data_IF_124201732521
#
_entry.id   IF_124201732521
#
_cell.length_a   1.000
_cell.length_b   1.000
_cell.length_c   1.000
_cell.angle_alpha   90.00
_cell.angle_beta   90.00
_cell.angle_gamma   90.00
#
_symmetry.space_group_name_H-M   'P 1'
#
loop_
_entity.id
_entity.type
_entity.pdbx_description
1 polymer ?
#
# COMPACT_ATOMS: atom_id res chain seq x y z
N UNK A 1 27.85 -23.35 30.63
CA UNK A 1 26.75 -23.41 29.85
C UNK A 1 26.73 -21.82 29.34
N UNK A 2 27.26 -21.41 27.88
CA UNK A 2 26.96 -20.58 27.71
C UNK A 2 25.38 -19.70 27.24
N UNK A 3 25.22 -18.67 27.48
CA UNK A 3 23.95 -18.24 26.96
C UNK A 3 24.54 -17.09 25.88
N UNK A 4 23.63 -17.92 24.98
CA UNK A 4 23.39 -17.29 23.29
C UNK A 4 23.12 -16.06 23.38
N UNK A 5 23.58 -14.99 22.55
CA UNK A 5 23.30 -14.19 22.41
C UNK A 5 21.75 -13.98 22.35
N UNK A 6 21.30 -12.71 22.62
CA UNK A 6 19.50 -12.53 22.64
C UNK A 6 19.88 -11.37 21.35
N UNK A 7 18.94 -12.15 20.47
CA UNK A 7 18.47 -10.79 19.60
C UNK A 7 17.12 -9.84 20.20
N UNK A 8 17.04 -9.01 19.98
CA UNK A 8 15.63 -8.40 20.27
C UNK A 8 15.00 -8.13 19.17
N UNK A 9 15.56 -8.72 17.78
CA UNK A 9 14.90 -8.06 16.65
C UNK A 9 15.18 -9.41 15.63
N UNK A 10 13.86 -9.59 14.47
CA UNK A 10 14.76 -10.35 13.47
C UNK A 10 15.05 -9.82 12.63
N UNK A 11 16.61 -10.25 12.11
CA UNK A 11 17.36 -10.12 11.57
C UNK A 11 16.75 -9.63 9.96
N UNK A 12 16.08 -10.51 9.90
CA UNK A 12 15.23 -10.29 8.29
C UNK A 12 14.02 -9.44 8.13
N UNK A 13 13.53 -9.25 8.89
CA UNK A 13 12.03 -8.30 9.40
C UNK A 13 11.92 -7.34 10.25
N UNK A 14 12.91 -7.62 11.34
CA UNK A 14 12.90 -6.40 12.27
C UNK A 14 12.29 -6.73 13.29
N UNK A 15 11.16 -7.70 13.30
CA UNK A 15 9.74 -8.22 14.50
C UNK A 15 10.77 -8.32 15.68
N UNK A 16 9.92 -7.54 16.74
CA UNK A 16 10.56 -8.02 17.86
C UNK A 16 10.94 -9.29 18.65
N UNK A 17 11.46 -10.17 18.86
CA UNK A 17 11.92 -11.39 19.31
C UNK A 17 11.55 -11.50 20.99
N UNK A 18 11.13 -12.95 21.50
CA UNK A 18 11.30 -12.66 22.79
C UNK A 18 12.15 -13.78 23.16
N UNK A 19 12.62 -13.69 24.53
CA UNK A 19 13.58 -14.31 25.20
C UNK A 19 13.34 -16.26 25.11
N UNK A 20 13.99 -16.78 23.88
CA UNK A 20 13.83 -17.85 23.56
C UNK A 20 13.02 -18.33 22.29
N UNK A 21 13.44 -17.60 21.31
CA UNK A 21 12.51 -18.10 20.22
C UNK A 21 13.61 -18.26 19.45
N UNK A 22 13.36 -19.52 18.90
CA UNK A 22 14.14 -20.25 17.59
C UNK A 22 14.26 -20.64 16.09
N UNK A 23 12.85 -19.50 15.98
CA UNK A 23 12.47 -18.67 14.50
C UNK A 23 11.69 -17.58 15.09
N UNK A 24 11.86 -16.66 13.95
CA UNK A 24 10.85 -15.32 14.00
C UNK A 24 9.17 -15.80 13.81
N UNK A 25 8.43 -15.21 14.93
CA UNK A 25 6.80 -15.56 14.94
C UNK A 25 6.37 -14.70 13.23
N UNK A 26 7.20 -13.95 12.90
CA UNK A 26 6.45 -13.05 11.86
C UNK A 26 6.83 -13.77 11.03
N UNK A 27 8.17 -13.76 10.14
CA UNK A 27 8.28 -14.27 9.31
C UNK A 27 9.29 -15.69 8.81
N UNK A 28 9.04 -16.43 9.90
CA UNK A 28 9.50 -17.82 10.09
C UNK A 28 10.98 -18.10 9.78
N UNK A 29 11.99 -16.93 10.14
CA UNK A 29 13.64 -16.70 9.91
C UNK A 29 13.91 -17.73 11.21
N UNK A 30 15.10 -18.28 10.64
CA UNK A 30 15.70 -19.65 11.92
C UNK A 30 17.03 -18.49 12.47
N UNK A 31 16.56 -18.35 13.89
CA UNK A 31 16.95 -17.47 14.84
C UNK A 31 18.57 -18.36 15.31
N UNK A 32 18.69 -19.84 15.12
CA UNK A 32 19.65 -20.59 15.67
C UNK A 32 20.36 -21.02 14.68
N UNK A 33 20.97 -20.75 13.55
CA UNK A 33 21.74 -20.47 12.30
C UNK A 33 22.54 -19.59 12.31
N UNK A 34 23.18 -18.29 13.58
CA UNK A 34 23.63 -17.43 13.24
C UNK A 34 24.67 -17.72 13.96
N UNK A 35 26.16 -17.74 12.92
CA UNK A 35 27.20 -17.54 13.60
C UNK A 35 27.92 -16.92 14.55
N UNK A 36 28.60 -17.34 15.55
CA UNK A 36 29.31 -16.53 16.70
C UNK A 36 29.53 -15.15 16.01
N UNK A 37 29.96 -13.75 16.50
CA UNK A 37 30.64 -13.22 16.29
C UNK A 37 32.82 -13.31 16.48
N UNK A 38 33.41 -12.54 15.51
CA UNK A 38 35.00 -12.84 16.08
C UNK A 38 34.80 -12.21 17.14
N UNK A 39 35.53 -12.38 17.84
CA UNK A 39 36.13 -12.24 19.45
C UNK A 39 37.09 -11.27 18.68
N UNK A 40 36.47 -9.53 19.17
CA UNK A 40 37.75 -8.39 19.12
C UNK A 40 38.76 -8.49 20.12
N UNK A 41 39.97 -8.93 19.24
CA UNK A 41 41.17 -8.93 20.56
C UNK A 41 42.05 -7.13 19.85
N UNK A 42 41.48 -5.80 21.37
CA UNK A 42 41.96 -5.30 21.04
C UNK A 42 43.75 -5.48 20.74
N UNK A 43 44.12 -4.97 18.70
CA UNK A 43 45.05 -4.84 18.82
C UNK A 43 46.17 -3.77 19.00
N UNK A 44 47.47 -4.32 20.05
CA UNK A 44 48.78 -3.66 20.69
C UNK A 44 49.25 -2.69 19.56
N UNK A 45 49.55 -1.53 19.67
CA UNK A 45 49.70 -0.18 19.71
C UNK A 45 51.21 -0.90 19.26
N UNK A 46 51.58 -0.96 17.50
CA UNK A 46 52.91 -0.96 17.67
C UNK A 46 52.83 0.91 16.95
N UNK A 47 53.77 1.62 17.75
CA UNK A 47 55.15 2.47 17.69
C UNK A 47 55.90 2.44 16.91
N UNK A 48 56.16 3.29 16.01
CA UNK A 48 57.27 3.34 15.25
C UNK A 48 57.92 4.87 14.65
N UNK A 49 59.04 5.11 14.54
CA UNK A 49 59.85 6.29 14.83
C UNK A 49 59.83 7.31 13.97
N UNK A 50 60.12 8.12 14.44
CA UNK A 50 60.88 9.13 13.76
C UNK A 50 61.99 9.64 12.76
N UNK A 51 61.46 9.95 11.17
CA UNK A 51 62.31 11.07 10.75
C UNK A 51 62.54 11.36 8.75
N UNK A 52 62.25 11.80 8.55
CA UNK A 52 62.81 12.55 7.11
C UNK A 52 62.18 13.41 6.15
N UNK A 53 62.34 14.30 6.44
CA UNK A 53 62.07 15.21 4.97
C UNK A 53 62.45 14.84 3.63
N UNK A 54 61.25 15.10 2.69
CA UNK A 54 61.46 16.43 1.57
C UNK A 54 60.41 16.51 0.85
N UNK A 55 59.64 17.97 0.73
CA UNK A 55 59.00 18.91 -0.69
C UNK A 55 58.27 18.38 -1.42
N UNK A 56 57.12 19.34 -1.09
CA UNK A 56 56.29 19.99 -2.07
C UNK A 56 55.29 20.96 -1.80
N UNK A 57 55.04 21.79 -1.92
CA UNK A 57 54.25 22.84 -1.82
C UNK A 57 52.75 22.75 -2.69
N UNK A 58 51.58 23.07 -1.23
CA UNK A 58 50.16 23.10 -1.89
C UNK A 58 49.85 24.34 -1.29
N UNK A 59 49.14 25.36 -1.84
CA UNK A 59 48.36 26.73 -1.49
C UNK A 59 47.29 26.30 -0.38
N UNK A 60 47.88 27.56 0.67
CA UNK A 60 47.21 27.67 2.06
C UNK A 60 45.98 28.61 1.32
N UNK A 61 44.63 27.69 2.30
CA UNK A 61 43.37 28.78 2.13
C UNK A 61 42.74 29.55 3.71
N UNK A 62 42.30 30.96 3.28
CA UNK A 62 42.10 32.06 4.57
C UNK A 62 41.36 31.36 5.60
N UNK A 63 41.76 31.72 7.07
CA UNK A 63 41.09 30.77 7.98
C UNK A 63 39.46 31.75 8.07
N UNK A 64 38.36 31.68 8.16
CA UNK A 64 37.26 31.98 8.47
C UNK A 64 37.43 32.56 9.59
N UNK A 65 36.98 33.71 10.13
CA UNK A 65 36.87 34.00 11.87
C UNK A 65 35.98 33.76 12.49
N UNK A 66 36.50 33.45 14.19
CA UNK A 66 35.76 33.11 15.23
C UNK A 66 34.19 33.24 15.36
N UNK A 67 34.07 31.75 15.79
CA UNK A 67 32.57 31.63 16.56
C UNK A 67 33.27 32.20 17.98
N UNK A 68 32.44 33.36 18.45
CA UNK A 68 32.38 33.33 20.14
C UNK A 68 31.29 32.45 20.79
N UNK A 69 31.52 32.22 21.81
CA UNK A 69 30.20 31.62 22.86
C UNK A 69 29.34 31.33 22.71
N UNK A 70 28.15 31.04 22.47
CA UNK A 70 26.68 31.17 23.11
C UNK A 70 26.66 30.96 24.54
N UNK A 71 25.98 32.20 24.86
CA UNK A 71 25.59 31.72 26.53
C UNK A 71 24.24 31.23 26.59
N UNK A 72 23.97 30.88 27.71
CA UNK A 72 22.85 29.57 28.17
C UNK A 72 21.31 30.52 27.72
N UNK A 73 20.64 29.64 26.79
CA UNK A 73 19.38 29.78 26.64
C UNK A 73 18.45 29.29 27.99
N UNK A 74 17.85 30.37 28.41
CA UNK A 74 16.58 30.70 29.33
C UNK A 74 15.24 29.58 29.05
N UNK A 75 14.86 28.79 29.97
CA UNK A 75 13.75 28.17 30.16
C UNK A 75 12.62 28.57 29.43
N UNK A 76 11.34 28.21 28.42
CA UNK A 76 10.00 29.02 27.95
C UNK A 76 8.98 28.98 29.23
N UNK A 77 8.37 29.81 29.24
CA UNK A 77 7.34 30.20 29.95
C UNK A 77 6.08 30.04 29.35
N UNK A 78 5.03 29.31 29.76
CA UNK A 78 3.80 28.84 29.17
C UNK A 78 2.74 30.21 28.98
N UNK A 79 2.52 30.49 27.81
CA UNK A 79 1.77 31.97 27.58
C UNK A 79 0.14 31.14 27.93
N UNK A 80 -0.54 32.22 28.63
CA UNK A 80 -1.63 32.46 29.18
C UNK A 80 -2.96 32.58 28.26
N UNK A 81 -3.67 31.90 27.93
CA UNK A 81 -4.70 31.90 26.65
C UNK A 81 -5.46 33.29 27.10
N UNK A 82 -5.67 34.16 25.61
CA UNK A 82 -6.46 35.62 25.55
C UNK A 82 -7.57 35.03 24.41
N UNK A 83 -8.50 35.70 24.93
CA UNK A 83 -10.06 35.50 23.78
C UNK A 83 -9.63 36.94 22.96
N UNK A 84 -10.22 36.39 21.89
CA UNK A 84 -10.51 37.57 20.57
C UNK A 84 -11.09 39.03 21.53
N UNK A 85 -10.50 39.78 21.90
CA UNK A 85 -10.80 41.05 22.47
C UNK A 85 -10.18 41.84 23.78
N UNK A 86 -8.78 41.17 23.90
CA UNK A 86 -7.43 41.44 24.79
C UNK A 86 -8.12 42.05 26.25
N UNK A 87 -8.93 41.19 26.89
CA UNK A 87 -8.83 41.31 28.37
C UNK A 87 -8.19 40.16 28.70
N UNK A 88 -7.51 40.44 30.35
CA UNK A 88 -7.37 39.08 30.61
C UNK A 88 -8.02 38.58 31.42
N UNK A 89 -8.39 37.16 31.54
CA UNK A 89 -9.36 36.49 32.04
C UNK A 89 -9.09 36.11 33.50
N UNK A 90 -9.97 36.37 34.50
CA UNK A 90 -9.94 36.69 35.86
C UNK A 90 -9.47 35.09 36.27
N UNK A 91 -8.86 35.15 37.84
CA UNK A 91 -8.07 33.34 38.35
C UNK A 91 -10.17 33.06 38.71
N UNK A 92 -10.00 31.30 38.35
CA UNK A 92 -10.60 30.60 39.00
C UNK A 92 -10.79 30.13 40.00
N UNK A 93 -11.69 30.51 41.03
CA UNK A 93 -11.62 29.78 42.44
C UNK A 93 -12.21 28.50 42.32
N UNK A 94 -11.42 27.61 43.32
CA UNK A 94 -12.13 25.95 43.75
C UNK A 94 -13.69 26.52 44.02
N UNK A 95 -14.45 25.40 43.92
CA UNK A 95 -15.88 25.21 43.99
C UNK A 95 -15.78 24.75 45.47
N UNK A 96 -16.35 26.22 46.50
CA UNK A 96 -17.17 25.34 47.81
C UNK A 96 -18.56 25.19 47.47
N UNK A 97 -18.86 23.87 48.23
CA UNK A 97 -20.20 23.54 48.06
C UNK A 97 -21.59 24.02 48.83
N UNK A 98 -22.65 23.33 48.18
CA UNK A 98 -23.72 23.57 49.45
C UNK A 98 -24.93 22.90 48.48
N UNK A 99 -25.88 22.08 49.03
CA UNK A 99 -26.27 21.93 50.63
C UNK A 99 -26.99 20.32 50.67
N UNK A 100 -26.92 19.94 51.69
CA UNK A 100 -27.63 18.51 52.36
C UNK A 100 -29.20 18.24 52.78
N UNK A 101 -29.48 17.19 51.88
CA UNK A 101 -30.49 16.98 52.82
C UNK A 101 -31.33 15.14 52.20
N UNK A 102 -31.68 13.82 52.80
CA UNK A 102 -31.29 13.36 54.14
C UNK A 102 -31.05 11.59 53.69
N UNK A 103 -30.60 11.40 54.86
CA UNK A 103 -30.17 9.72 54.32
C UNK A 103 -31.57 9.00 54.88
N UNK A 104 -31.85 7.71 53.93
CA UNK A 104 -32.40 6.78 54.58
C UNK A 104 -32.13 5.67 54.26
N UNK A 105 -31.28 5.23 55.49
CA UNK A 105 -30.19 3.85 55.46
C UNK A 105 -31.35 2.85 55.45
N UNK A 106 -31.04 1.61 54.68
CA UNK A 106 -31.26 0.88 55.14
C UNK A 106 -30.75 -0.44 55.45
N UNK A 107 -30.53 -1.64 56.19
CA UNK A 107 -29.75 -2.21 56.96
C UNK A 107 -28.94 -3.50 55.57
N UNK A 108 -27.93 -4.21 56.16
CA UNK A 108 -27.40 -5.62 55.64
C UNK A 108 -28.11 -5.77 56.49
N UNK A 109 -29.08 -6.81 56.02
CA UNK A 109 -28.96 -8.42 56.61
C UNK A 109 -29.57 -9.46 55.12
N UNK A 110 -27.87 -9.72 55.00
CA UNK A 110 -28.26 -10.94 53.81
C UNK A 110 -28.12 -12.20 54.20
N UNK A 111 -29.03 -13.31 53.80
CA UNK A 111 -29.13 -14.48 54.43
C UNK A 111 -27.93 -15.48 53.15
N UNK A 112 -27.97 -16.77 54.20
CA UNK A 112 -26.43 -17.16 53.54
C UNK A 112 -27.40 -18.23 51.79
N UNK A 113 -26.88 -17.71 50.26
CA UNK A 113 -26.84 -18.70 49.61
C UNK A 113 -26.22 -19.93 49.75
N UNK A 114 -26.85 -20.85 49.30
CA UNK A 114 -26.09 -22.34 48.29
C UNK A 114 -24.82 -21.85 47.58
N UNK A 115 -23.86 -22.68 48.04
CA UNK A 115 -22.94 -22.46 46.58
C UNK A 115 -23.38 -23.72 45.20
N UNK A 116 -23.23 -23.14 44.24
CA UNK A 116 -23.23 -23.89 42.81
C UNK A 116 -23.82 -23.11 41.71
N UNK A 117 -22.09 -22.44 41.58
CA UNK A 117 -21.92 -22.10 40.24
C UNK A 117 -21.43 -22.32 38.95
N UNK A 118 -21.98 -23.07 38.22
CA UNK A 118 -21.21 -23.84 37.38
C UNK A 118 -20.37 -23.28 36.57
N UNK A 119 -18.94 -23.30 36.58
CA UNK A 119 -17.82 -22.44 35.77
C UNK A 119 -17.57 -23.59 34.93
N UNK A 120 -18.16 -23.88 33.53
CA UNK A 120 -17.78 -24.17 32.39
C UNK A 120 -17.89 -23.53 31.55
N UNK A 121 -16.93 -22.68 30.78
CA UNK A 121 -16.48 -22.43 29.24
C UNK A 121 -16.90 -23.78 28.22
N UNK A 122 -18.07 -23.46 27.19
CA UNK A 122 -18.18 -24.73 26.50
C UNK A 122 -17.42 -24.93 25.40
N UNK A 123 -16.83 -26.33 25.35
CA UNK A 123 -15.81 -26.97 24.71
C UNK A 123 -15.90 -26.55 23.20
N UNK A 124 -14.51 -25.30 22.73
CA UNK A 124 -14.68 -25.02 20.96
C UNK A 124 -14.00 -26.00 20.42
N UNK A 125 -14.67 -27.60 20.70
CA UNK A 125 -14.72 -28.46 19.89
C UNK A 125 -15.78 -28.74 19.02
N UNK A 126 -17.33 -28.00 19.66
CA UNK A 126 -18.44 -28.02 18.92
C UNK A 126 -19.28 -26.89 18.48
N UNK A 127 -18.51 -26.25 17.20
CA UNK A 127 -19.24 -25.24 16.32
C UNK A 127 -19.51 -25.76 15.14
N UNK A 128 -20.71 -25.33 14.55
CA UNK A 128 -21.15 -25.40 13.23
C UNK A 128 -19.85 -26.10 12.19
N UNK A 129 -20.17 -27.69 11.78
CA UNK A 129 -18.95 -28.04 10.62
C UNK A 129 -20.33 -27.70 9.39
N UNK A 130 -20.41 -26.35 8.68
CA UNK A 130 -20.70 -25.92 6.78
C UNK A 130 -20.63 -25.02 6.66
N UNK A 131 -18.64 -25.52 6.31
CA UNK A 131 -18.43 -24.68 5.23
C UNK A 131 -18.10 -25.73 4.06
N UNK A 132 -18.27 -25.91 2.76
CA UNK A 132 -18.56 -26.60 1.67
C UNK A 132 -17.38 -27.41 1.33
N UNK A 133 -16.62 -28.54 1.79
CA UNK A 133 -15.90 -28.78 1.65
C UNK A 133 -14.91 -29.07 0.59
N UNK A 134 -13.98 -28.02 -0.02
CA UNK A 134 -12.93 -28.46 -0.90
C UNK A 134 -12.14 -29.54 -0.65
N UNK A 135 -11.25 -30.36 -1.02
CA UNK A 135 -10.33 -31.55 -0.51
C UNK A 135 -9.44 -31.25 -0.24
N UNK A 136 -8.90 -31.52 0.91
CA UNK A 136 -7.30 -30.95 2.10
C UNK A 136 -6.61 -31.07 1.06
N UNK A 137 -6.10 -29.63 0.46
CA UNK A 137 -4.78 -29.38 -0.03
C UNK A 137 -3.18 -30.06 0.35
N UNK A 138 -2.75 -30.80 -0.09
CA UNK A 138 -1.25 -31.12 0.13
C UNK A 138 -0.48 -29.87 0.22
N UNK A 139 0.64 -29.43 1.72
CA UNK A 139 1.21 -28.76 1.50
C UNK A 139 2.38 -28.63 0.66
N UNK A 140 2.42 -27.72 -0.05
CA UNK A 140 3.47 -27.30 -1.04
C UNK A 140 5.08 -27.12 -0.55
N UNK A 141 5.10 -27.16 0.39
CA UNK A 141 6.16 -26.80 1.40
C UNK A 141 7.28 -28.78 1.10
N UNK A 142 6.11 -29.69 2.15
CA UNK A 142 6.79 -30.71 2.28
C UNK A 142 5.83 -31.72 1.65
N UNK A 143 5.09 -31.33 0.93
CA UNK A 143 4.27 -32.26 -0.07
C UNK A 143 3.07 -33.81 0.72
N UNK A 144 3.49 -33.34 2.03
CA UNK A 144 2.80 -34.83 3.04
C UNK A 144 1.87 -34.01 4.18
N UNK A 145 2.04 -32.96 4.59
CA UNK A 145 1.10 -31.93 5.65
C UNK A 145 0.38 -31.96 5.05
N UNK A 146 -1.10 -31.70 5.77
CA UNK A 146 -2.37 -31.09 5.33
C UNK A 146 -2.13 -29.49 5.77
N UNK A 147 -2.78 -29.05 5.14
CA UNK A 147 -3.22 -27.61 5.89
C UNK A 147 -4.46 -27.37 6.14
N UNK A 148 -4.30 -26.60 7.49
CA UNK A 148 -5.72 -26.26 8.62
C UNK A 148 -5.87 -25.08 7.66
N UNK A 149 -7.21 -24.56 8.44
CA UNK A 149 -8.58 -23.27 8.13
C UNK A 149 -7.45 -22.44 8.32
N UNK A 150 -6.64 -22.33 9.53
CA UNK A 150 -5.22 -20.76 9.12
C UNK A 150 -4.25 -20.90 7.67
N UNK A 151 -4.59 -21.55 7.21
CA UNK A 151 -3.56 -21.72 6.15
C UNK A 151 -2.22 -22.00 6.59
N UNK A 152 -1.83 -22.66 7.80
CA UNK A 152 -0.41 -23.53 8.15
C UNK A 152 -0.97 -24.71 7.58
N UNK A 153 0.53 -25.66 7.64
CA UNK A 153 0.72 -26.74 7.17
C UNK A 153 0.34 -27.76 8.37
N UNK A 154 -0.04 -28.85 9.36
CA UNK A 154 -0.11 -29.28 10.07
C UNK A 154 1.35 -29.88 10.57
N UNK A 155 2.19 -30.34 9.41
CA UNK A 155 3.36 -31.43 9.59
C UNK A 155 4.99 -30.22 9.92
N UNK A 156 4.49 -29.48 9.06
CA UNK A 156 5.78 -28.88 8.32
C UNK A 156 6.06 -27.43 9.42
N UNK A 157 4.41 -26.68 9.56
CA UNK A 157 4.29 -25.66 9.98
C UNK A 157 3.99 -24.42 9.20
N UNK A 158 4.76 -25.01 7.83
CA UNK A 158 4.77 -23.80 7.11
C UNK A 158 3.73 -22.94 6.39
N UNK A 159 3.43 -22.15 6.12
CA UNK A 159 2.27 -21.17 5.62
C UNK A 159 2.38 -21.09 4.13
N UNK A 160 1.11 -21.60 3.70
CA UNK A 160 0.81 -21.97 2.39
C UNK A 160 0.05 -20.60 1.63
N UNK A 161 0.90 -20.82 0.44
CA UNK A 161 0.13 -19.46 -0.44
C UNK A 161 -1.48 -19.49 -0.46
N UNK A 162 -1.45 -18.18 -0.08
CA UNK A 162 -3.34 -17.84 -0.60
C UNK A 162 -3.55 -17.66 -1.37
N UNK A 163 -4.53 -17.79 -1.92
CA UNK A 163 -5.36 -17.73 -3.07
C UNK A 163 -5.09 -16.07 -3.93
N UNK A 164 -4.59 -15.38 -3.38
CA UNK A 164 -4.45 -13.74 -3.30
C UNK A 164 -3.03 -13.82 -3.26
N UNK A 165 -2.09 -14.47 -3.00
CA UNK A 165 -0.63 -14.35 -2.69
C UNK A 165 -0.38 -14.06 -4.14
N UNK A 166 -0.23 -14.70 -5.29
CA UNK A 166 -0.04 -14.56 -6.62
C UNK A 166 -1.30 -15.10 -7.59
N UNK A 167 -1.56 -14.06 -8.22
CA UNK A 167 -3.24 -14.03 -9.07
C UNK A 167 -2.15 -13.42 -10.43
N UNK A 168 -2.86 -14.57 -11.46
CA UNK A 168 -2.27 -14.21 -12.79
C UNK A 168 -4.03 -14.17 -13.58
N UNK A 169 -4.11 -13.16 -14.50
CA UNK A 169 -5.52 -13.42 -15.45
C UNK A 169 -4.84 -13.14 -16.79
N UNK A 170 -5.57 -13.75 -17.79
CA UNK A 170 -5.64 -13.03 -19.52
C UNK A 170 -6.87 -13.12 -19.82
N UNK A 171 -7.32 -11.88 -20.79
CA UNK A 171 -8.82 -11.87 -20.85
C UNK A 171 -8.67 -11.41 -22.08
N UNK A 172 -8.47 -11.89 -23.15
CA UNK A 172 -8.12 -11.53 -24.67
C UNK A 172 -7.14 -10.88 -25.06
N UNK A 173 -7.04 -9.66 -25.55
CA UNK A 173 -5.78 -9.11 -25.61
C UNK A 173 -5.24 -8.38 -24.24
N UNK A 174 -5.47 -8.77 -23.50
CA UNK A 174 -4.93 -7.85 -22.41
C UNK A 174 -4.70 -8.90 -21.22
N UNK A 175 -4.19 -8.38 -20.15
CA UNK A 175 -3.37 -9.37 -19.36
C UNK A 175 -3.04 -8.63 -17.95
N UNK A 176 -3.60 -9.58 -16.57
CA UNK A 176 -2.67 -8.70 -15.39
C UNK A 176 -2.08 -9.66 -14.40
N UNK A 177 -1.23 -9.18 -13.48
CA UNK A 177 -0.39 -10.29 -12.84
C UNK A 177 -0.36 -9.88 -11.27
N UNK A 178 -0.69 -10.14 -10.20
CA UNK A 178 -0.67 -9.41 -8.92
C UNK A 178 -0.06 -10.72 -7.87
N UNK A 179 1.21 -10.02 -7.27
CA UNK A 179 2.03 -10.73 -6.59
C UNK A 179 1.54 -9.75 -4.99
N UNK A 180 1.54 -10.72 -3.95
CA UNK A 180 1.71 -10.45 -2.48
C UNK A 180 3.33 -9.34 -2.07
N UNK A 181 4.60 -9.77 -3.47
CA UNK A 181 6.25 -9.08 -2.72
C UNK A 181 6.45 -10.34 -1.69
N UNK A 182 7.53 -9.71 -1.40
CA UNK A 182 8.99 -10.39 -0.11
C UNK A 182 8.16 -9.95 1.33
N UNK A 183 7.79 -8.83 1.34
CA UNK A 183 7.83 -8.24 2.60
C UNK A 183 5.98 -8.24 3.51
N UNK A 184 5.02 -8.09 2.64
CA UNK A 184 3.71 -8.17 2.98
C UNK A 184 3.20 -9.77 3.53
N UNK A 185 2.35 -9.40 4.78
CA UNK A 185 1.77 -10.81 4.76
C UNK A 185 0.17 -11.22 4.48
N UNK A 186 0.37 -10.16 3.81
CA UNK A 186 -1.04 -10.51 2.56
C UNK A 186 -0.79 -9.36 1.46
N UNK A 187 -1.66 -9.68 0.14
CA UNK A 187 -1.55 -9.01 -1.00
C UNK A 187 -3.02 -8.43 -0.74
N UNK A 188 -2.65 -6.83 -0.45
CA UNK A 188 -3.72 -5.98 -0.74
C UNK A 188 -3.99 -5.24 -1.75
N UNK A 189 -3.27 -5.68 -2.42
CA UNK A 189 -3.53 -5.00 -4.15
C UNK A 189 -5.04 -6.35 -4.76
N UNK A 190 -6.01 -5.63 -5.93
CA UNK A 190 -7.15 -6.46 -6.67
C UNK A 190 -6.94 -5.51 -8.02
N UNK A 191 -7.19 -6.58 -8.86
CA UNK A 191 -7.38 -5.90 -10.46
C UNK A 191 -8.39 -6.43 -10.88
N UNK A 192 -9.38 -5.76 -11.65
CA UNK A 192 -10.14 -6.52 -12.86
C UNK A 192 -9.70 -6.25 -14.15
N UNK A 193 -10.02 -7.23 -15.09
CA UNK A 193 -9.61 -7.08 -16.46
C UNK A 193 -10.77 -7.61 -17.47
N UNK A 194 -11.15 -6.88 -18.80
CA UNK A 194 -12.04 -7.24 -19.11
C UNK A 194 -11.89 -6.10 -20.59
N UNK A 195 -12.60 -7.06 -21.64
CA UNK A 195 -12.97 -6.60 -23.05
C UNK A 195 -14.20 -7.04 -23.03
N UNK A 196 -15.04 -6.17 -24.31
CA UNK A 196 -16.32 -6.03 -24.84
C UNK A 196 -16.27 -5.18 -26.28
N UNK A 197 -17.37 -4.88 -26.62
CA UNK A 197 -17.73 -4.39 -28.22
C UNK A 197 -18.58 -3.25 -27.35
N UNK A 198 -18.13 -2.42 -28.27
CA UNK A 198 -18.51 -1.02 -28.35
C UNK A 198 -19.82 -0.98 -29.26
N UNK A 199 -20.96 -0.35 -29.25
CA UNK A 199 -22.64 -0.18 -30.52
C UNK A 199 -21.85 -0.59 -31.85
N UNK A 200 -20.93 -0.19 -32.32
CA UNK A 200 -20.10 -0.41 -33.68
C UNK A 200 -19.92 -1.37 -33.41
N UNK A 201 -19.74 -2.21 -32.98
CA UNK A 201 -19.01 -3.60 -32.94
C UNK A 201 -17.30 -3.71 -33.16
N UNK A 202 -16.93 -2.78 -32.74
CA UNK A 202 -15.12 -2.59 -32.49
C UNK A 202 -15.09 -2.70 -31.00
N UNK A 203 -14.12 -3.50 -31.26
CA UNK A 203 -13.35 -3.94 -29.45
C UNK A 203 -13.15 -2.55 -28.65
N UNK A 204 -13.26 -3.12 -27.32
CA UNK A 204 -12.74 -2.46 -26.13
C UNK A 204 -12.30 -3.22 -25.08
N UNK A 205 -11.25 -2.90 -24.57
CA UNK A 205 -10.41 -3.62 -23.29
C UNK A 205 -10.71 -2.43 -22.13
N UNK A 206 -10.29 -3.20 -21.07
CA UNK A 206 -10.85 -2.20 -19.64
C UNK A 206 -9.88 -3.09 -18.91
N UNK A 207 -9.01 -2.26 -17.84
CA UNK A 207 -7.92 -2.47 -16.98
C UNK A 207 -8.34 -1.69 -16.09
N UNK A 208 -8.54 -2.46 -14.43
CA UNK A 208 -8.87 -1.56 -13.79
C UNK A 208 -7.59 -2.09 -12.14
N UNK A 209 -6.61 -1.65 -11.68
CA UNK A 209 -5.78 -1.69 -10.78
C UNK A 209 -6.46 -0.78 -9.28
N UNK A 210 -6.11 -1.63 -8.14
CA UNK A 210 -6.77 -1.18 -6.95
C UNK A 210 -5.32 -1.02 -5.74
N UNK A 211 -5.04 -0.49 -5.47
CA UNK A 211 -3.66 -0.62 -4.22
C UNK A 211 -4.71 -0.57 -2.77
N UNK A 212 -4.52 -1.40 -1.54
CA UNK A 212 -5.47 -1.14 0.19
C UNK A 212 -4.29 -0.34 0.36
N UNK A 213 -4.80 0.43 0.99
CA UNK A 213 -4.45 1.50 2.10
C UNK A 213 -4.13 0.89 3.37
N UNK A 214 -2.65 0.63 3.21
CA UNK A 214 -2.18 -0.69 4.49
C UNK A 214 -2.62 -0.14 5.90
N UNK A 215 -2.49 1.18 5.98
CA UNK A 215 -3.15 2.06 7.52
C UNK A 215 -4.70 1.98 7.68
N UNK A 216 -5.61 1.43 6.71
CA UNK A 216 -6.78 1.03 7.08
C UNK A 216 -7.63 -0.41 7.35
N UNK A 217 -8.25 -0.37 7.88
CA UNK A 217 -9.29 -1.44 8.55
C UNK A 217 -9.71 -2.22 6.98
N UNK A 218 -9.11 -3.47 7.00
CA UNK A 218 -9.87 -4.43 5.80
C UNK A 218 -9.10 -3.75 3.94
N UNK A 219 -8.16 -3.61 4.26
CA UNK A 219 -6.95 -2.75 2.85
C UNK A 219 -7.42 -3.60 1.31
N UNK A 220 -7.44 -4.87 1.68
CA UNK A 220 -7.76 -6.22 0.73
C UNK A 220 -8.82 -6.97 0.28
N UNK A 221 -9.51 -6.14 1.16
CA UNK A 221 -11.52 -5.90 1.06
C UNK A 221 -11.60 -4.87 0.14
N UNK A 222 -10.96 -3.76 0.29
CA UNK A 222 -11.55 -2.45 -0.59
C UNK A 222 -11.13 -2.52 -1.64
N UNK A 223 -9.68 -3.09 -1.83
CA UNK A 223 -9.06 -2.85 -3.18
C UNK A 223 -10.06 -4.16 -3.70
N UNK A 224 -10.29 -5.15 -3.51
CA UNK A 224 -11.41 -6.22 -4.28
C UNK A 224 -12.58 -5.88 -4.56
N UNK A 225 -13.17 -5.01 -3.66
CA UNK A 225 -15.17 -4.51 -3.63
C UNK A 225 -14.48 -3.32 -4.92
N UNK A 226 -13.60 -2.17 -4.81
CA UNK A 226 -13.03 -1.31 -5.80
C UNK A 226 -13.03 -1.76 -7.33
N UNK A 227 -11.99 -2.74 -6.86
CA UNK A 227 -11.50 -3.75 -8.44
C UNK A 227 -13.23 -4.21 -9.28
N UNK A 228 -13.28 -5.26 -8.58
CA UNK A 228 -14.94 -5.41 -9.16
C UNK A 228 -15.97 -4.68 -9.30
N UNK A 229 -16.37 -3.75 -8.64
CA UNK A 229 -17.49 -2.95 -8.59
C UNK A 229 -17.09 -2.12 -10.08
N UNK A 230 -15.88 -1.36 -10.11
CA UNK A 230 -15.88 -0.39 -11.08
C UNK A 230 -15.60 -1.12 -12.81
N UNK A 231 -14.61 -2.52 -12.49
CA UNK A 231 -14.20 -3.86 -13.58
C UNK A 231 -15.75 -3.59 -13.90
N UNK A 232 -17.21 -4.17 -13.86
CA UNK A 232 -18.23 -4.43 -13.78
C UNK A 232 -19.19 -3.06 -14.55
N UNK A 233 -18.49 -1.94 -13.85
CA UNK A 233 -19.51 -0.64 -14.61
C UNK A 233 -19.35 -0.39 -15.68
N UNK A 234 -17.49 -0.31 -15.98
CA UNK A 234 -17.17 -0.17 -16.86
C UNK A 234 -17.81 -1.09 -18.05
N UNK A 235 -17.65 -2.35 -17.99
CA UNK A 235 -17.63 -3.54 -18.95
C UNK A 235 -19.49 -3.71 -19.48
N UNK A 236 -20.21 -3.27 -18.71
CA UNK A 236 -21.75 -2.55 -18.32
C UNK A 236 -21.95 -1.52 -19.33
N UNK A 237 -21.32 -0.87 -19.44
CA UNK A 237 -21.82 0.83 -19.81
C UNK A 237 -20.85 0.99 -20.98
N UNK A 238 -20.11 0.61 -21.46
CA UNK A 238 -19.05 0.56 -23.12
C UNK A 238 -20.02 -0.28 -23.82
N UNK A 239 -20.76 -1.01 -24.11
CA UNK A 239 -21.47 -1.48 -24.94
C UNK A 239 -22.95 -1.03 -24.92
N UNK A 240 -23.59 -0.07 -24.21
CA UNK A 240 -24.44 0.90 -24.49
C UNK A 240 -24.14 2.30 -24.95
N UNK A 241 -23.52 2.41 -25.66
CA UNK A 241 -22.77 3.66 -26.00
C UNK A 241 -22.16 4.45 -24.94
N UNK A 242 -22.52 4.69 -23.52
CA UNK A 242 -21.40 5.29 -22.49
C UNK A 242 -20.23 5.96 -23.48
N UNK A 243 -19.73 7.07 -23.27
CA UNK A 243 -18.21 7.35 -23.89
C UNK A 243 -17.21 6.82 -22.71
N UNK A 244 -16.23 6.24 -22.85
CA UNK A 244 -15.18 5.76 -22.30
C UNK A 244 -14.47 6.44 -21.30
N UNK A 245 -15.51 7.77 -21.42
CA UNK A 245 -14.37 8.53 -20.39
C UNK A 245 -15.60 8.80 -19.03
N UNK A 246 -16.88 8.85 -19.72
CA UNK A 246 -17.79 8.71 -18.92
C UNK A 246 -18.40 7.67 -17.89
N UNK A 247 -17.58 6.50 -18.61
CA UNK A 247 -18.18 5.45 -18.20
C UNK A 247 -16.91 4.65 -16.74
N UNK A 248 -15.36 5.10 -17.32
CA UNK A 248 -14.78 5.37 -16.18
C UNK A 248 -14.86 6.02 -14.92
N UNK A 249 -15.50 7.53 -15.01
CA UNK A 249 -15.83 8.49 -14.06
C UNK A 249 -16.93 7.82 -13.22
N UNK A 250 -18.29 7.35 -14.05
CA UNK A 250 -19.04 6.63 -12.98
C UNK A 250 -18.62 5.14 -12.52
N UNK A 251 -17.54 4.38 -13.06
CA UNK A 251 -16.60 3.18 -12.57
C UNK A 251 -15.66 3.70 -11.15
N UNK A 252 -15.56 4.67 -10.78
CA UNK A 252 -14.78 5.10 -9.71
C UNK A 252 -15.58 5.45 -9.11
N UNK A 253 -17.04 5.87 -9.52
CA UNK A 253 -18.10 6.13 -7.96
C UNK A 253 -18.56 5.33 -7.75
N UNK A 254 -18.91 4.12 -8.67
CA UNK A 254 -19.43 2.82 -8.29
C UNK A 254 -18.24 2.09 -7.28
N UNK A 255 -17.05 2.29 -7.75
CA UNK A 255 -16.26 1.62 -6.51
C UNK A 255 -15.56 2.74 -5.32
N UNK A 256 -15.96 3.41 -5.32
CA UNK A 256 -16.18 4.33 -3.77
C UNK A 256 -17.46 3.93 -3.27
N UNK A 257 -18.74 3.47 -4.00
CA UNK A 257 -19.73 3.12 -3.11
C UNK A 257 -19.55 1.72 -2.53
N UNK A 258 -19.00 0.89 -3.61
CA UNK A 258 -18.85 -0.36 -2.73
C UNK A 258 -17.79 -0.35 -1.47
N UNK A 259 -16.70 0.44 -1.82
CA UNK A 259 -15.68 0.71 -0.47
C UNK A 259 -16.38 1.06 0.70
N UNK A 260 -16.75 1.81 0.95
CA UNK A 260 -17.75 2.70 1.19
C UNK A 260 -19.02 1.86 2.48
N UNK A 261 -19.80 1.06 1.42
CA UNK A 261 -20.29 0.04 2.07
C UNK A 261 -19.76 -1.02 3.04
N UNK A 262 -18.44 -1.25 2.99
CA UNK A 262 -17.86 -2.10 3.95
C UNK A 262 -17.42 -1.36 5.43
N UNK A 263 -17.62 0.36 5.51
CA UNK A 263 -17.57 0.68 6.58
C UNK A 263 -18.78 0.54 7.18
N UNK A 264 -20.25 -0.05 6.61
CA UNK A 264 -21.41 -0.04 6.85
C UNK A 264 -21.92 -1.02 8.32
N UNK A 265 -20.74 -1.58 8.72
CA UNK A 265 -20.92 -3.00 9.55
C UNK A 265 -21.14 -2.57 10.78
N UNK A 266 -22.33 -3.52 11.89
CA UNK A 266 -23.25 -2.66 12.59
C UNK A 266 -22.72 -2.22 13.88
N UNK A 267 -23.31 -0.92 14.60
CA UNK A 267 -22.66 -0.42 15.41
C UNK A 267 -22.46 -0.92 16.66
N UNK A 268 -22.93 -2.07 16.91
CA UNK A 268 -21.98 -2.83 18.12
C UNK A 268 -20.60 -2.99 18.19
N UNK A 269 -20.04 -2.98 16.77
CA UNK A 269 -18.13 -2.93 16.96
C UNK A 269 -18.05 -1.52 17.51
N UNK A 270 -19.38 -0.50 17.36
CA UNK A 270 -17.94 1.22 16.91
C UNK A 270 -17.89 1.46 18.49
N UNK A 271 -18.37 0.87 19.22
CA UNK A 271 -17.89 1.22 20.56
C UNK A 271 -16.53 1.14 21.59
N UNK A 272 -15.80 0.14 20.60
CA UNK A 272 -14.68 -0.57 21.19
C UNK A 272 -13.17 0.57 20.25
N UNK A 273 -13.03 1.31 19.52
CA UNK A 273 -12.41 1.91 18.92
C UNK A 273 -12.55 3.36 18.04
N UNK A 274 -12.42 4.40 18.66
CA UNK A 274 -12.81 5.75 17.93
C UNK A 274 -11.84 6.32 17.10
N UNK A 275 -11.00 5.44 16.40
CA UNK A 275 -9.54 6.06 16.18
C UNK A 275 -8.92 4.80 14.88
N UNK A 276 -9.84 3.93 14.36
CA UNK A 276 -9.69 2.83 13.76
C UNK A 276 -9.95 3.57 12.04
N UNK A 277 -9.43 3.88 10.96
CA UNK A 277 -9.05 4.58 9.39
C UNK A 277 -10.77 3.65 8.67
N UNK A 278 -11.10 3.90 8.13
CA UNK A 278 -12.35 3.20 6.83
C UNK A 278 -11.61 2.27 5.97
N UNK A 279 -12.24 1.12 5.86
CA UNK A 279 -11.59 0.51 4.55
C UNK A 279 -11.10 1.42 3.47
N UNK A 280 -10.16 1.30 2.95
CA UNK A 280 -9.57 2.39 1.80
C UNK A 280 -8.43 1.72 0.78
N UNK A 281 -8.64 2.12 -0.46
CA UNK A 281 -7.58 1.58 -1.41
C UNK A 281 -7.79 3.43 -2.30
N UNK A 282 -6.91 3.14 -3.20
CA UNK A 282 -6.51 3.74 -4.50
C UNK A 282 -7.40 2.97 -5.89
N UNK A 283 -7.20 4.05 -6.80
CA UNK A 283 -8.09 3.30 -7.96
C UNK A 283 -7.57 3.44 -9.49
N UNK A 284 -6.74 2.80 -10.09
CA UNK A 284 -6.38 3.21 -11.64
C UNK A 284 -7.18 2.49 -12.58
N UNK A 285 -7.57 2.93 -13.78
CA UNK A 285 -8.51 2.28 -14.63
C UNK A 285 -7.81 2.99 -16.16
N UNK A 286 -7.59 1.90 -17.29
CA UNK A 286 -7.55 2.45 -18.82
C UNK A 286 -8.56 1.47 -19.23
N UNK A 287 -9.48 2.60 -20.17
CA UNK A 287 -10.07 1.82 -21.44
C UNK A 287 -9.20 1.99 -22.69
N UNK A 288 -9.18 1.34 -23.26
CA UNK A 288 -8.39 1.16 -24.76
C UNK A 288 -9.53 0.57 -25.64
N UNK A 289 -10.13 1.42 -27.02
CA UNK A 289 -10.61 1.34 -28.05
C UNK A 289 -9.66 1.46 -29.04
N UNK A 290 -10.18 1.88 -30.43
CA UNK A 290 -9.62 1.37 -31.44
C UNK A 290 -8.79 2.42 -31.90
N UNK A 291 -9.01 3.88 -30.89
CA UNK A 291 -8.39 5.14 -31.53
C UNK A 291 -8.85 5.86 -30.44
N UNK A 292 -9.16 5.37 -29.04
CA UNK A 292 -9.09 6.26 -27.77
C UNK A 292 -8.24 5.29 -26.57
N UNK A 293 -7.40 5.97 -26.13
CA UNK A 293 -7.27 5.59 -24.77
C UNK A 293 -7.64 6.60 -23.12
N UNK A 294 -8.77 6.13 -22.56
CA UNK A 294 -8.77 7.07 -21.58
C UNK A 294 -8.11 6.23 -20.15
N UNK A 295 -7.78 7.40 -19.30
CA UNK A 295 -7.33 7.04 -17.63
C UNK A 295 -8.39 7.35 -16.98
N UNK A 296 -8.49 6.95 -15.80
CA UNK A 296 -9.15 7.57 -14.84
C UNK A 296 -8.51 7.19 -13.37
N UNK A 297 -8.24 8.12 -12.26
CA UNK A 297 -7.71 7.41 -11.03
C UNK A 297 -7.64 8.13 -9.89
N UNK A 298 -8.15 7.98 -8.51
CA UNK A 298 -7.46 8.31 -7.53
C UNK A 298 -6.23 7.69 -6.31
N UNK A 299 -5.62 8.46 -6.46
CA UNK A 299 -4.53 8.12 -5.64
C UNK A 299 -2.80 7.72 -6.32
N UNK A 300 -2.08 7.30 -6.11
CA UNK A 300 -0.75 7.46 -6.68
C UNK A 300 0.30 6.10 -7.40
N UNK A 301 -1.63 4.92 -7.56
CA UNK A 301 -1.31 4.26 -8.63
C UNK A 301 -1.36 4.92 -10.18
N UNK A 302 -0.44 4.46 -10.84
CA UNK A 302 -0.21 4.69 -12.05
C UNK A 302 -0.41 4.24 -13.72
N UNK A 303 -0.54 4.98 -14.41
CA UNK A 303 -0.65 4.25 -15.67
C UNK A 303 0.50 5.23 -16.66
N UNK A 304 0.74 4.18 -17.50
CA UNK A 304 2.04 4.51 -18.60
C UNK A 304 1.82 4.15 -19.84
N UNK A 305 2.01 5.08 -20.62
CA UNK A 305 2.30 4.97 -22.29
C UNK A 305 3.80 4.91 -22.82
N UNK A 306 3.83 3.25 -23.49
CA UNK A 306 4.73 2.86 -23.73
C UNK A 306 4.96 2.51 -25.60
N UNK A 307 5.37 2.95 -26.37
CA UNK A 307 5.18 3.09 -28.00
C UNK A 307 5.78 1.63 -28.26
N UNK A 308 5.12 0.68 -29.38
CA UNK A 308 6.24 -0.45 -29.86
C UNK A 308 7.22 -0.36 -30.51
N UNK A 309 7.37 0.88 -30.87
CA UNK A 309 8.97 1.68 -32.10
C UNK A 309 9.63 1.77 -31.06
N UNK A 310 9.18 2.59 -29.85
CA UNK A 310 10.42 2.97 -29.19
C UNK A 310 11.06 4.20 -29.59
N UNK A 311 10.59 4.49 -30.78
CA UNK A 311 11.00 5.66 -31.37
C UNK A 311 10.62 7.28 -31.19
N UNK A 312 9.36 7.36 -30.64
CA UNK A 312 8.96 7.74 -29.48
C UNK A 312 9.40 7.66 -27.98
N UNK A 313 8.54 9.39 -27.65
CA UNK A 313 9.05 8.72 -26.38
C UNK A 313 7.59 8.47 -25.11
N UNK A 314 7.97 7.46 -23.98
CA UNK A 314 7.41 6.95 -23.39
C UNK A 314 6.49 8.32 -22.78
N UNK A 315 5.49 8.04 -21.89
CA UNK A 315 4.67 8.91 -21.48
C UNK A 315 3.93 8.32 -19.62
N UNK A 316 4.47 9.13 -19.10
CA UNK A 316 3.10 9.04 -17.13
C UNK A 316 1.97 9.18 -17.81
N UNK A 317 0.88 8.80 -17.61
CA UNK A 317 -0.51 9.26 -17.96
C UNK A 317 -1.41 9.96 -16.88
N UNK A 318 -0.98 9.90 -15.45
CA UNK A 318 -1.38 9.76 -14.16
C UNK A 318 -0.86 10.83 -14.06
N UNK A 319 -0.92 11.99 -12.48
CA UNK A 319 -0.28 12.25 -11.34
C UNK A 319 -1.05 12.16 -10.28
N UNK A 320 0.25 11.34 -9.59
CA UNK A 320 -0.12 11.07 -8.01
C UNK A 320 -1.16 11.90 -7.44
N UNK A 321 -1.96 11.51 -6.31
CA UNK A 321 -2.94 12.45 -5.33
C UNK A 321 -1.96 12.38 -4.26
N UNK A 322 -0.41 12.89 -4.26
CA UNK A 322 0.52 13.00 -3.38
C UNK A 322 0.40 14.32 -2.66
N UNK A 323 1.23 14.39 -1.34
CA UNK A 323 0.98 15.52 -1.05
C UNK A 323 1.83 16.43 -1.43
N UNK A 324 3.06 16.18 -2.15
CA UNK A 324 4.05 16.61 -2.85
C UNK A 324 3.41 17.10 -4.20
N UNK A 325 2.77 16.11 -5.05
CA UNK A 325 1.50 16.63 -5.85
C UNK A 325 0.92 18.25 -6.06
N UNK A 326 0.13 17.78 -5.11
CA UNK A 326 -0.82 19.22 -4.18
C UNK A 326 -0.02 20.12 -3.63
N UNK A 327 1.15 20.31 -3.23
CA UNK A 327 1.96 21.42 -2.86
C UNK A 327 2.57 21.91 -4.54
N UNK A 328 3.12 21.30 -5.48
CA UNK A 328 3.18 21.55 -6.54
C UNK A 328 2.42 22.08 -7.52
N UNK A 329 1.51 21.48 -7.41
CA UNK A 329 -0.23 22.10 -7.95
C UNK A 329 -0.93 23.13 -7.96
N UNK A 330 -0.61 23.38 -6.30
CA UNK A 330 -0.73 24.81 -5.60
C UNK A 330 -0.05 25.99 -5.62
N UNK A 331 1.21 25.41 -6.47
CA UNK A 331 2.72 26.49 -6.69
C UNK A 331 2.87 27.13 -5.34
N UNK A 332 2.84 26.07 -4.29
CA UNK A 332 3.43 26.66 -2.82
C UNK A 332 4.65 25.94 -2.52
N UNK A 333 4.96 24.86 -3.46
CA UNK A 333 6.41 24.30 -3.36
C UNK A 333 7.09 24.03 -4.69
N UNK A 334 8.18 24.19 -4.97
CA UNK A 334 8.97 23.78 -6.50
C UNK A 334 8.72 22.35 -6.14
N UNK A 335 9.05 21.80 -7.18
CA UNK A 335 8.98 20.22 -7.41
C UNK A 335 10.16 19.46 -6.84
N UNK A 336 11.23 19.79 -6.87
CA UNK A 336 12.06 19.33 -5.58
C UNK A 336 12.62 19.50 -4.80
N UNK A 337 11.89 20.30 -3.81
CA UNK A 337 11.64 21.16 -2.81
C UNK A 337 10.55 20.10 -2.38
N UNK A 338 9.31 19.55 -2.95
CA UNK A 338 7.85 19.42 -2.43
C UNK A 338 8.67 17.47 -2.75
N UNK A 339 9.29 16.59 -3.43
CA UNK A 339 9.94 15.57 -3.49
C UNK A 339 10.80 15.54 -2.69
N UNK A 340 11.73 16.35 -1.66
CA UNK A 340 12.58 16.26 -1.00
C UNK A 340 11.76 16.26 0.66
N UNK A 341 10.65 16.09 0.96
CA UNK A 341 9.94 16.90 2.42
C UNK A 341 9.53 14.98 2.28
N UNK A 342 9.94 14.73 3.82
CA UNK A 342 9.29 13.55 4.63
C UNK A 342 8.00 12.90 4.02
N UNK A 343 6.87 13.87 3.83
CA UNK A 343 5.68 13.77 3.51
C UNK A 343 5.31 13.46 2.02
N UNK A 344 6.14 13.25 1.40
CA UNK A 344 6.52 13.71 -0.01
C UNK A 344 5.47 12.74 -0.95
N UNK A 345 5.49 11.49 -0.36
CA UNK A 345 4.70 10.12 -0.57
C UNK A 345 3.59 10.18 0.23
N UNK A 346 3.14 10.99 0.53
CA UNK A 346 1.34 10.96 1.47
C UNK A 346 0.85 11.24 0.47
N UNK A 347 0.19 10.06 0.41
CA UNK A 347 -1.41 10.03 -0.20
C UNK A 347 -2.44 10.58 0.57
N UNK A 348 -3.15 11.88 -0.41
CA UNK A 348 -3.90 13.32 -0.40
C UNK A 348 -5.65 12.30 -1.36
N UNK A 349 -5.29 11.42 -1.79
CA UNK A 349 -7.17 10.75 -2.70
C UNK A 349 -6.89 9.66 -2.44
N UNK A 350 -7.69 9.37 -1.89
CA UNK A 350 -8.27 7.64 -1.96
C UNK A 350 -9.63 7.39 -2.03
N UNK A 351 -10.16 6.20 -2.50
CA UNK A 351 -11.33 5.75 -1.95
C UNK A 351 -11.50 4.98 -0.76
N UNK A 352 -12.89 6.02 0.40
CA UNK A 352 -12.93 5.55 1.81
C UNK A 352 -14.09 5.99 2.21
N UNK A 353 -14.57 5.67 3.61
CA UNK A 353 -15.60 6.27 3.89
C UNK A 353 -15.51 7.54 4.71
N UNK A 354 -14.19 7.54 5.14
CA UNK A 354 -13.25 8.67 5.53
C UNK A 354 -12.32 9.47 4.65
N UNK A 355 -12.99 9.61 3.57
CA UNK A 355 -12.50 10.39 2.57
C UNK A 355 -13.61 11.80 1.93
N UNK A 356 -12.83 12.74 2.40
CA UNK A 356 -13.59 13.95 2.52
C UNK A 356 -14.29 14.17 1.15
N UNK A 357 -13.66 14.36 0.17
CA UNK A 357 -14.75 14.70 -0.99
C UNK A 357 -13.63 13.59 -2.19
N UNK A 358 -14.89 12.50 -3.31
CA UNK A 358 -14.24 12.40 -3.98
C UNK A 358 -14.25 12.83 -5.78
N UNK A 359 -12.85 13.48 -6.10
CA UNK A 359 -13.00 13.74 -7.01
C UNK A 359 -12.18 13.29 -8.43
N UNK A 360 -12.80 12.06 -8.96
CA UNK A 360 -11.83 11.26 -10.02
C UNK A 360 -11.36 12.24 -10.88
N UNK A 361 -10.00 11.69 -10.98
CA UNK A 361 -9.28 11.95 -12.45
C UNK A 361 -9.88 11.81 -13.72
N UNK A 362 -9.86 12.30 -14.63
CA UNK A 362 -9.97 11.72 -15.86
C UNK A 362 -9.22 12.34 -16.93
N UNK A 363 -8.74 11.57 -18.18
CA UNK A 363 -7.87 11.79 -19.51
C UNK A 363 -7.68 11.20 -20.33
N UNK A 364 -8.21 12.10 -21.63
CA UNK A 364 -8.01 11.42 -22.69
C UNK A 364 -7.03 11.51 -23.73
N UNK A 365 -6.68 10.36 -24.38
CA UNK A 365 -5.35 10.50 -25.26
C UNK A 365 -5.81 9.68 -26.57
N UNK A 366 -5.27 10.37 -27.61
CA UNK A 366 -5.37 9.85 -29.07
C UNK A 366 -4.07 9.20 -29.54
N UNK A 367 -3.35 7.96 -28.99
CA UNK A 367 -1.84 7.53 -29.69
C UNK A 367 -2.00 7.34 -31.29
N UNK A 368 -1.15 8.05 -31.86
CA UNK A 368 -0.89 7.75 -33.30
C UNK A 368 -0.56 6.58 -33.94
N UNK A 369 -0.16 5.69 -33.14
CA UNK A 369 0.91 4.48 -33.47
C UNK A 369 0.49 3.61 -32.37
N UNK A 370 1.38 2.10 -32.18
CA UNK A 370 0.62 1.30 -32.09
C UNK A 370 1.64 1.52 -30.55
N UNK A 371 1.57 0.83 -29.17
CA UNK A 371 1.68 0.59 -27.88
C UNK A 371 1.26 -0.18 -27.09
N UNK A 372 2.07 -0.04 -25.79
CA UNK A 372 0.95 -0.88 -24.67
C UNK A 372 0.76 0.15 -23.88
N UNK A 373 0.00 -0.20 -22.77
CA UNK A 373 -0.71 0.70 -21.55
C UNK A 373 -0.53 -0.09 -20.53
N UNK A 374 0.55 0.34 -19.75
CA UNK A 374 0.68 -0.44 -17.83
C UNK A 374 0.29 0.19 -16.89
N UNK A 375 -0.67 -0.53 -16.54
CA UNK A 375 -1.29 0.08 -15.14
C UNK A 375 -1.15 -0.37 -13.98
N UNK A 376 -0.21 0.12 -13.24
CA UNK A 376 0.16 -0.62 -11.76
C UNK A 376 0.14 0.07 -10.45
N UNK A 377 0.68 -0.75 -9.78
CA UNK A 377 0.73 -0.03 -8.25
C UNK A 377 1.93 0.41 -7.64
N UNK A 378 2.17 0.89 -6.95
CA UNK A 378 3.70 1.62 -6.62
C UNK A 378 4.67 0.24 -6.29
N UNK A 379 4.07 -0.87 -5.89
CA UNK A 379 5.03 -2.13 -5.68
C UNK A 379 5.71 -2.33 -7.13
N UNK A 380 5.74 -1.55 -8.70
CA UNK A 380 6.33 -1.72 -10.12
C UNK A 380 6.51 -0.27 -9.94
N UNK A 381 6.09 0.67 -9.77
CA UNK A 381 6.59 1.99 -10.36
C UNK A 381 7.67 2.67 -9.03
N UNK A 382 8.09 1.86 -8.03
CA UNK A 382 9.27 2.26 -6.86
C UNK A 382 10.46 1.51 -7.83
N UNK A 383 10.08 0.86 -8.38
CA UNK A 383 10.99 0.28 -9.39
C UNK A 383 11.73 0.51 -10.86
N UNK A 384 10.75 1.33 -11.45
CA UNK A 384 10.44 1.96 -12.80
C UNK A 384 9.75 3.05 -12.44
N UNK A 385 10.53 4.52 -11.96
CA UNK A 385 9.25 5.47 -11.93
C UNK A 385 9.45 6.17 -12.66
N UNK A 386 10.55 6.76 -13.55
CA UNK A 386 10.11 7.51 -15.06
C UNK A 386 9.31 6.38 -16.03
N UNK A 387 8.79 7.20 -17.01
CA UNK A 387 8.65 6.43 -17.94
C UNK A 387 9.45 6.35 -19.11
N UNK A 388 10.56 6.68 -18.76
CA UNK A 388 11.63 5.72 -19.54
C UNK A 388 12.11 4.42 -18.93
N UNK A 389 12.29 4.52 -17.67
CA UNK A 389 12.65 3.48 -17.14
C UNK A 389 11.33 2.12 -17.12
N UNK A 390 10.18 2.92 -16.88
CA UNK A 390 9.46 1.84 -17.33
C UNK A 390 9.67 1.29 -18.99
N UNK A 391 9.68 1.99 -19.57
CA UNK A 391 9.97 1.48 -20.96
C UNK A 391 11.02 0.50 -21.26
N UNK A 392 11.71 0.87 -20.20
CA UNK A 392 13.08 -0.06 -20.22
C UNK A 392 12.83 -1.30 -19.29
N UNK A 393 11.82 -1.28 -18.80
CA UNK A 393 11.35 -2.66 -18.09
C UNK A 393 10.61 -3.69 -18.77
N UNK A 394 9.60 -2.44 -19.77
CA UNK A 394 8.59 -3.63 -21.08
C UNK A 394 8.94 -3.72 -21.90
N UNK A 395 9.24 -5.60 -21.80
CA UNK A 395 9.27 -6.35 -22.60
C UNK A 395 9.06 -5.71 -24.23
N UNK A 396 9.62 -5.73 -25.48
CA UNK A 396 10.01 -5.52 -26.56
C UNK A 396 8.07 -6.10 -27.41
N UNK A 397 7.94 -7.34 -27.22
CA UNK A 397 6.74 -7.95 -27.75
C UNK A 397 5.60 -7.78 -26.49
N UNK A 398 5.86 -7.26 -25.64
CA UNK A 398 4.39 -6.78 -24.63
C UNK A 398 3.05 -6.94 -25.59
N UNK A 399 3.14 -5.71 -26.40
CA UNK A 399 2.18 -6.40 -27.43
C UNK A 399 1.33 -7.04 -27.61
N UNK A 400 1.75 -8.16 -28.02
CA UNK A 400 1.74 -9.82 -28.67
C UNK A 400 1.60 -10.86 -27.27
N UNK A 401 2.28 -10.45 -26.51
CA UNK A 401 2.44 -11.31 -25.01
C UNK A 401 2.43 -10.65 -23.95
N UNK A 402 1.01 -10.20 -23.66
CA UNK A 402 1.12 -9.24 -22.53
C UNK A 402 1.44 -10.01 -21.17
N UNK A 403 0.85 -11.02 -20.98
CA UNK A 403 0.66 -12.16 -19.81
C UNK A 403 2.12 -12.08 -19.25
N UNK A 404 3.10 -12.49 -20.55
CA UNK A 404 4.70 -12.53 -20.33
C UNK A 404 5.05 -11.07 -19.91
N UNK A 405 4.83 -9.72 -20.43
CA UNK A 405 5.10 -8.64 -19.96
C UNK A 405 4.90 -8.40 -18.68
N UNK A 406 3.47 -8.68 -18.43
CA UNK A 406 3.02 -8.33 -16.61
C UNK A 406 3.96 -8.90 -15.49
N UNK A 407 4.00 -10.79 -16.02
CA UNK A 407 4.73 -11.37 -15.55
C UNK A 407 6.18 -11.26 -15.38
N UNK A 408 6.59 -10.64 -16.61
CA UNK A 408 8.37 -9.85 -16.35
C UNK A 408 8.31 -8.38 -15.67
N UNK A 409 7.61 -7.92 -15.44
CA UNK A 409 7.27 -6.37 -14.82
C UNK A 409 6.75 -6.47 -13.39
N UNK A 410 6.27 -7.81 -13.14
CA UNK A 410 6.26 -8.70 -11.18
C UNK A 410 7.41 -8.94 -11.05
N UNK A 411 7.92 -9.89 -11.50
CA UNK A 411 9.61 -10.68 -11.54
C UNK A 411 10.40 -9.10 -11.57
N UNK A 412 10.59 -8.06 -12.34
CA UNK A 412 11.31 -7.02 -11.96
C UNK A 412 11.20 -6.34 -10.95
N UNK A 413 9.50 -6.29 -10.33
CA UNK A 413 9.71 -5.78 -9.07
C UNK A 413 10.18 -6.47 -7.61
N UNK A 414 9.65 -7.90 -7.84
CA UNK A 414 10.56 -8.95 -6.94
C UNK A 414 12.19 -9.06 -6.62
N UNK A 415 12.52 -9.00 -8.12
CA UNK A 415 14.10 -9.41 -8.07
C UNK A 415 15.12 -8.08 -7.62
N UNK A 416 13.76 -6.59 -7.91
CA UNK A 416 14.45 -4.81 -6.46
C UNK A 416 13.99 -5.19 -5.57
N UNK A 417 13.83 -6.49 -4.88
CA UNK A 417 13.41 -6.52 -3.49
C UNK A 417 11.66 -6.98 -2.99
N UNK A 418 11.21 -6.58 -4.07
CA UNK A 418 9.35 -6.74 -3.33
C UNK A 418 9.11 -6.39 -2.24
N UNK A 419 9.47 -5.23 -1.74
CA UNK A 419 8.99 -4.16 -1.00
C UNK A 419 7.70 -4.25 -0.69
N UNK A 420 6.52 -3.84 -1.36
CA UNK A 420 5.37 -3.97 -1.70
C UNK A 420 4.69 -5.15 -2.38
N UNK A 421 2.83 -4.93 -2.14
CA UNK A 421 2.15 -5.85 -3.15
C UNK A 421 2.52 -5.32 -4.70
N UNK A 422 2.60 -6.14 -5.55
CA UNK A 422 2.45 -5.27 -7.02
C UNK A 422 2.42 -5.99 -7.87
N UNK A 423 1.17 -4.78 -8.74
CA UNK A 423 -0.14 -5.45 -9.13
C UNK A 423 0.36 -4.75 -10.83
N UNK A 424 -0.18 -5.34 -12.04
CA UNK A 424 0.40 -5.36 -13.00
C UNK A 424 -0.65 -5.51 -14.01
N UNK A 425 -1.13 -4.17 -14.88
CA UNK A 425 -2.27 -5.10 -16.19
C UNK A 425 -1.44 -3.93 -17.28
N UNK A 426 -1.29 -5.21 -18.25
CA UNK A 426 -0.96 -5.03 -19.67
C UNK A 426 -1.88 -4.52 -20.42
N UNK A 427 -2.21 -3.56 -21.59
CA UNK A 427 -3.54 -3.53 -22.28
C UNK A 427 -2.83 -3.03 -23.70
N UNK A 428 -2.48 -3.90 -24.29
CA UNK A 428 -2.38 -3.38 -26.32
C UNK A 428 -3.26 -2.48 -26.50
N UNK A 429 -2.78 -0.79 -27.45
CA UNK A 429 -3.49 -0.69 -27.59
C UNK A 429 -2.92 -1.03 -29.36
N UNK A 430 -4.32 -0.83 -30.52
CA UNK A 430 -4.07 -0.59 -31.88
C UNK A 430 -3.90 0.55 -32.25
N UNK A 431 -3.01 0.46 -33.73
CA UNK A 431 -2.64 1.70 -34.06
C UNK A 431 -4.24 2.21 -34.74
N UNK A 432 -4.45 3.27 -34.90
CA UNK A 432 -5.32 3.81 -35.95
C UNK A 432 -5.12 3.61 -37.34
N UNK A 433 -5.24 2.55 -38.35
CA UNK A 433 -5.15 2.26 -39.20
C UNK A 433 -5.55 3.87 -39.98
N UNK A 434 -4.46 4.60 -40.57
CA UNK A 434 -5.12 5.61 -41.05
C UNK A 434 -5.90 5.74 -42.49
N UNK A 435 -7.40 5.48 -42.60
CA UNK A 435 -7.82 5.12 -43.70
C UNK A 435 -7.47 6.46 -44.35
N UNK A 436 -7.05 6.08 -45.77
CA UNK A 436 -6.73 6.60 -47.28
C UNK A 436 -7.62 7.65 -47.43
N UNK A 437 -7.52 8.89 -46.42
CA UNK A 437 -8.10 10.20 -47.04
C UNK A 437 -7.74 10.49 -48.44
N UNK A 438 -8.98 9.97 -48.94
CA UNK A 438 -9.36 10.76 -50.54
C UNK A 438 -8.40 11.75 -50.89
N UNK A 439 -7.51 11.81 -52.25
CA UNK A 439 -7.00 12.82 -52.71
C UNK A 439 -8.25 14.10 -53.08
#
# INVERSE_FOLDING_TARGET
>A
MSQMPQLSACPSCEWPLESGDRFCGACGYDLSALPPRPDDHPTIALSSPAAGHDGVDRPVAPEPAGAGTPAAAAAPAEPGGTESGGVPLPPQQPPTGSPVSPASGVRFDRPPEPEEYPLQAPDPRVADLSAPGGEPTLCVACRAGRVDSDGYCENCGHAQPRERDHMEQECGPLAAVSDRGLRHHRNEDAFGIGHTALPDGSPASVAIVCDGVSSATRPDDASYAAARAASESVLAALPRGTHPQQALHEAIVAASHAVNALAAEPATAREHAPHQNAPACTIVGAVVTSGLLVVGWVGDSRAYWIPVDRSSPPARLTEDDSWAAQMVAAGLMNEAEAYADERAHAITGWLGADAYELDPHTASFKPDRPGVVVVCTDGLWNYAEGAQEMAEAVPADADRHPLHSARVLVGHALDGGGHDNVTVAVVPFPAVSQGAGSA
#
